data_IF_047946205546
#
_entry.id   IF_047946205546
#
_cell.length_a   1.000
_cell.length_b   1.000
_cell.length_c   1.000
_cell.angle_alpha   90.00
_cell.angle_beta   90.00
_cell.angle_gamma   90.00
#
_symmetry.space_group_name_H-M   'P 1'
#
loop_
_entity.id
_entity.type
_entity.pdbx_description
1 polymer ?
#
# COMPACT_ATOMS: atom_id res chain seq x y z
N UNK A 1 16.21 -11.07 -9.42
CA UNK A 1 14.91 -11.23 -9.43
C UNK A 1 14.18 -9.84 -8.76
N UNK A 2 13.03 -9.79 -9.59
CA UNK A 2 12.32 -7.98 -8.56
C UNK A 2 11.11 -8.80 -8.26
N UNK A 3 11.19 -8.42 -7.25
CA UNK A 3 9.48 -9.08 -6.39
C UNK A 3 8.61 -7.38 -6.74
N UNK A 4 7.43 -7.43 -7.23
CA UNK A 4 6.20 -6.55 -6.59
C UNK A 4 5.42 -6.67 -5.80
N UNK A 5 5.20 -5.50 -5.05
CA UNK A 5 4.33 -6.28 -3.82
C UNK A 5 3.26 -4.97 -4.42
N UNK A 6 1.92 -5.39 -4.41
CA UNK A 6 1.01 -4.33 -4.45
C UNK A 6 0.11 -3.68 -2.74
N UNK A 7 0.28 -2.30 -2.54
CA UNK A 7 -0.22 -1.76 -1.55
C UNK A 7 -1.81 -1.41 -1.69
N UNK A 8 -2.52 -1.61 -1.07
CA UNK A 8 -4.62 -1.05 -0.71
C UNK A 8 -4.35 -0.47 0.71
N UNK A 9 -5.40 0.55 1.00
CA UNK A 9 -5.97 0.84 1.99
C UNK A 9 -6.96 -0.52 2.41
N UNK A 10 -7.05 -0.63 3.29
CA UNK A 10 -8.26 -1.50 4.37
C UNK A 10 -9.47 -1.61 4.10
N UNK A 11 -9.57 -0.35 3.53
CA UNK A 11 -11.17 -0.13 3.04
C UNK A 11 -11.23 0.00 1.74
N UNK A 12 -10.19 -0.26 0.93
CA UNK A 12 -10.04 -0.24 -0.48
C UNK A 12 -9.27 -1.07 -1.11
N UNK A 13 -9.61 -2.44 -1.08
CA UNK A 13 -8.65 -3.71 -1.40
C UNK A 13 -9.33 -3.93 -2.66
N UNK A 14 -9.51 -2.91 -3.63
CA UNK A 14 -9.68 -3.64 -5.18
C UNK A 14 -9.13 -4.83 -5.99
N UNK A 15 -7.88 -4.21 -5.96
CA UNK A 15 -6.83 -5.11 -6.65
C UNK A 15 -6.81 -6.50 -6.39
N UNK A 16 -6.76 -6.32 -4.96
CA UNK A 16 -6.22 -7.58 -4.19
C UNK A 16 -7.67 -8.57 -4.36
N UNK A 17 -8.86 -7.69 -4.29
CA UNK A 17 -10.15 -8.64 -4.52
C UNK A 17 -10.55 -9.33 -5.77
N UNK A 18 -9.96 -8.49 -6.73
CA UNK A 18 -11.02 -8.38 -8.43
C UNK A 18 -9.31 -9.50 -9.10
N UNK A 19 -8.11 -10.13 -8.50
CA UNK A 19 -7.18 -10.60 -8.65
C UNK A 19 -7.22 -11.94 -7.74
N UNK A 20 -7.74 -12.12 -6.68
CA UNK A 20 -7.86 -13.05 -5.37
C UNK A 20 -9.26 -13.65 -6.39
N UNK A 21 -10.53 -13.04 -6.60
CA UNK A 21 -11.62 -13.94 -6.90
C UNK A 21 -11.58 -14.37 -8.24
N UNK A 22 -10.68 -13.35 -9.29
CA UNK A 22 -10.73 -13.87 -10.76
C UNK A 22 -11.66 -13.01 -11.25
N UNK A 23 -12.77 -12.22 -10.90
CA UNK A 23 -13.50 -11.45 -10.84
C UNK A 23 -12.90 -9.99 -11.55
N UNK A 24 -11.72 -9.71 -11.56
CA UNK A 24 -11.75 -8.33 -11.49
C UNK A 24 -12.27 -7.15 -11.64
N UNK A 25 -12.99 -6.23 -12.63
CA UNK A 25 -13.90 -5.15 -12.72
C UNK A 25 -15.23 -5.78 -12.52
N UNK A 26 -15.44 -7.30 -12.41
CA UNK A 26 -16.87 -8.10 -12.03
C UNK A 26 -17.32 -7.95 -10.62
N UNK A 27 -16.09 -6.97 -9.41
CA UNK A 27 -16.74 -7.12 -8.60
C UNK A 27 -16.25 -5.69 -7.92
N UNK A 28 -17.12 -5.18 -6.97
CA UNK A 28 -16.09 -4.08 -5.93
C UNK A 28 -16.16 -4.16 -4.42
N UNK A 29 -15.32 -3.41 -3.80
CA UNK A 29 -15.33 -4.02 -2.33
C UNK A 29 -16.62 -3.51 -1.49
N UNK A 30 -17.21 -2.76 -2.17
CA UNK A 30 -18.95 -2.98 -1.41
C UNK A 30 -19.79 -4.49 -1.57
N UNK A 31 -19.74 -4.69 -2.35
CA UNK A 31 -20.46 -5.90 -2.86
C UNK A 31 -20.16 -7.10 -1.54
N UNK A 32 -18.90 -7.33 -0.73
CA UNK A 32 -18.27 -8.07 0.30
C UNK A 32 -18.32 -7.11 1.57
N UNK A 33 -19.44 -5.96 1.50
CA UNK A 33 -19.52 -5.08 2.72
C UNK A 33 -18.29 -4.50 3.32
N UNK A 34 -17.43 -4.15 2.64
CA UNK A 34 -16.56 -3.01 2.66
C UNK A 34 -16.82 -1.28 1.92
N UNK A 35 -16.77 -0.26 2.82
CA UNK A 35 -17.52 0.78 3.07
C UNK A 35 -16.50 1.34 1.55
N UNK A 36 -15.44 1.59 1.43
CA UNK A 36 -14.48 2.11 0.28
C UNK A 36 -13.98 4.01 0.72
N UNK A 37 -13.83 3.58 2.50
CA UNK A 37 -13.83 5.09 2.83
C UNK A 37 -12.58 4.89 3.48
N UNK A 38 -11.28 5.81 3.11
CA UNK A 38 -10.19 5.69 3.16
C UNK A 38 -9.68 7.38 3.29
N UNK A 39 -8.77 7.48 3.75
CA UNK A 39 -8.06 8.99 4.14
C UNK A 39 -6.96 8.48 2.79
N UNK A 40 -6.45 7.93 2.58
CA UNK A 40 -6.00 8.11 0.85
C UNK A 40 -6.59 7.53 -0.52
N UNK A 41 -7.22 9.23 -0.50
CA UNK A 41 -8.00 9.80 -1.40
C UNK A 41 -7.43 8.80 -2.73
N UNK A 42 -6.30 9.02 -3.48
CA UNK A 42 -5.61 8.62 -4.33
C UNK A 42 -5.81 6.85 -4.60
N UNK A 43 -6.41 6.49 -3.64
CA UNK A 43 -6.38 4.83 -3.31
C UNK A 43 -7.33 4.70 -3.29
N UNK A 44 -8.69 5.46 -2.99
CA UNK A 44 -10.11 5.27 -2.83
C UNK A 44 -11.23 4.93 -3.89
N UNK A 45 -10.40 3.70 -4.54
CA UNK A 45 -10.89 2.97 -5.26
C UNK A 45 -11.97 1.79 -5.42
N UNK A 46 -13.02 1.81 -5.17
CA UNK A 46 -13.97 0.62 -5.02
C UNK A 46 -13.93 -0.71 -6.41
N UNK A 47 -13.81 -0.79 -7.02
CA UNK A 47 -13.58 -1.44 -8.26
C UNK A 47 -12.34 -1.34 -9.34
N UNK A 48 -11.85 -2.36 -8.98
CA UNK A 48 -10.56 -2.67 -10.17
C UNK A 48 -10.95 -2.26 -11.59
N UNK A 49 -10.11 -1.88 -12.54
CA UNK A 49 -9.84 -1.53 -13.83
C UNK A 49 -9.44 -3.08 -13.77
N UNK A 50 -10.47 -3.85 -14.56
CA UNK A 50 -10.65 -4.80 -15.47
C UNK A 50 -8.94 -5.07 -16.30
N UNK A 51 -8.84 -3.92 -17.00
CA UNK A 51 -7.15 -3.94 -18.16
C UNK A 51 -6.08 -4.33 -17.92
N UNK A 52 -5.88 -3.25 -16.30
CA UNK A 52 -5.14 -3.30 -15.22
C UNK A 52 -4.88 -4.41 -13.95
N UNK A 53 -5.69 -4.65 -13.85
CA UNK A 53 -5.79 -6.16 -12.92
C UNK A 53 -5.42 -7.81 -13.63
N UNK A 54 -6.23 -7.73 -15.16
CA UNK A 54 -5.31 -9.02 -15.86
C UNK A 54 -4.00 -9.05 -16.33
N UNK A 55 -3.49 -7.63 -16.46
CA UNK A 55 -1.71 -6.93 -17.01
C UNK A 55 -1.48 -7.46 -16.10
N UNK A 56 -1.52 -7.13 -15.07
CA UNK A 56 -0.84 -7.42 -13.28
C UNK A 56 -0.72 -8.32 -12.64
N UNK A 57 -1.94 -9.38 -12.84
CA UNK A 57 -1.86 -10.55 -12.10
C UNK A 57 -1.13 -11.84 -12.25
N UNK A 58 -0.17 -11.52 -13.48
CA UNK A 58 1.30 -12.26 -13.74
C UNK A 58 2.65 -11.84 -12.94
N UNK A 59 2.69 -10.28 -12.84
CA UNK A 59 4.01 -9.54 -12.75
C UNK A 59 3.63 -9.37 -10.83
N UNK A 60 2.65 -9.86 -10.28
CA UNK A 60 2.39 -9.45 -9.20
C UNK A 60 3.04 -10.46 -7.86
N UNK A 61 3.76 -10.18 -7.37
CA UNK A 61 3.99 -11.03 -6.25
C UNK A 61 3.30 -11.54 -5.01
N UNK A 62 2.51 -10.31 -4.48
CA UNK A 62 1.90 -9.95 -3.16
C UNK A 62 1.26 -9.04 -2.93
N UNK A 63 -0.04 -8.82 -2.26
CA UNK A 63 -0.28 -7.90 -1.62
C UNK A 63 -0.30 -8.00 -0.18
N UNK A 64 -0.67 -6.66 0.40
CA UNK A 64 -0.64 -6.20 1.53
C UNK A 64 -2.18 -4.96 1.96
N UNK A 65 -2.71 -4.95 2.78
CA UNK A 65 -3.42 -3.96 3.07
C UNK A 65 -3.12 -3.38 4.51
N UNK A 66 -3.15 -1.22 4.51
CA UNK A 66 -2.58 -0.69 5.39
C UNK A 66 -4.10 0.23 5.77
N UNK A 67 -4.07 0.38 6.82
CA UNK A 67 -4.73 1.07 7.50
C UNK A 67 -4.35 3.04 7.47
N UNK A 68 -5.97 3.28 7.61
CA UNK A 68 -5.36 5.29 7.90
C UNK A 68 -4.44 5.35 8.94
N UNK A 69 -4.40 4.85 9.75
CA UNK A 69 -3.92 5.08 11.06
C UNK A 69 -2.72 4.86 10.71
N UNK A 70 -2.36 3.72 10.21
CA UNK A 70 -0.26 3.58 10.08
C UNK A 70 0.10 4.53 9.07
N UNK A 71 -0.87 4.88 7.80
CA UNK A 71 -0.22 5.68 7.19
C UNK A 71 -0.17 6.71 7.91
N UNK A 72 -0.80 7.78 8.55
CA UNK A 72 -0.49 9.00 9.42
C UNK A 72 0.56 8.74 10.31
N UNK A 73 0.55 7.46 10.97
CA UNK A 73 2.06 7.35 11.62
C UNK A 73 3.26 7.08 11.12
N UNK A 74 3.67 6.52 10.06
CA UNK A 74 4.18 6.48 8.95
C UNK A 74 4.75 8.12 8.76
N UNK A 75 3.36 9.06 8.19
CA UNK A 75 3.82 10.34 7.39
C UNK A 75 4.75 10.81 8.82
N UNK A 76 4.37 11.09 10.04
CA UNK A 76 4.91 11.34 11.31
C UNK A 76 6.07 11.29 11.50
N UNK A 77 6.28 9.45 11.28
CA UNK A 77 8.13 9.30 11.43
C UNK A 77 8.40 9.83 10.14
N UNK A 78 8.33 9.87 8.83
CA UNK A 78 8.91 10.59 7.93
C UNK A 78 9.18 11.49 7.70
N UNK A 79 7.82 12.48 8.06
CA UNK A 79 8.49 14.38 8.21
C UNK A 79 9.26 14.39 9.89
N UNK A 80 9.62 13.43 10.49
CA UNK A 80 10.27 13.77 11.57
C UNK A 80 11.77 13.51 11.34
N UNK A 81 11.88 12.26 10.68
CA UNK A 81 13.53 11.85 10.87
C UNK A 81 14.03 12.15 8.96
N UNK A 82 13.10 12.34 8.13
CA UNK A 82 13.40 12.77 7.26
C UNK A 82 13.11 14.29 6.45
N UNK A 83 12.65 14.55 7.21
CA UNK A 83 11.56 16.22 6.91
C UNK A 83 10.86 15.99 5.53
N UNK A 84 10.41 14.92 5.09
CA UNK A 84 9.49 14.78 4.17
C UNK A 84 8.42 14.59 4.56
N UNK A 85 7.16 15.28 3.88
CA UNK A 85 6.04 15.30 4.12
C UNK A 85 5.16 14.83 2.46
N UNK A 86 4.21 13.59 2.78
CA UNK A 86 3.41 13.08 1.54
C UNK A 86 1.56 13.18 2.09
N UNK A 87 1.29 12.90 0.96
CA UNK A 87 -0.27 12.96 1.39
C UNK A 87 0.03 11.08 2.01
N UNK A 88 -1.33 10.69 2.67
CA UNK A 88 -1.82 9.16 3.04
C UNK A 88 -1.47 8.34 1.75
N UNK A 89 -1.61 8.54 0.56
CA UNK A 89 -1.82 7.51 -0.33
C UNK A 89 -0.44 7.28 -0.80
N UNK A 90 0.07 8.01 -0.71
CA UNK A 90 2.01 7.46 -1.02
C UNK A 90 2.62 7.14 -0.10
N UNK A 91 2.32 6.94 1.46
CA UNK A 91 2.60 6.25 2.40
C UNK A 91 2.70 4.82 1.99
N UNK A 92 1.41 4.67 1.43
CA UNK A 92 0.77 3.13 1.77
C UNK A 92 1.96 1.90 1.38
N UNK A 93 2.93 2.25 0.34
CA UNK A 93 4.14 1.24 0.19
C UNK A 93 4.90 1.20 0.56
N UNK A 94 5.27 1.97 2.16
CA UNK A 94 6.45 2.38 3.08
C UNK A 94 6.35 0.90 3.95
N UNK A 95 5.44 0.58 4.18
CA UNK A 95 4.86 -0.60 4.91
C UNK A 95 5.69 -2.17 4.31
N UNK A 96 5.74 -2.03 2.92
CA UNK A 96 6.03 -2.96 2.08
C UNK A 96 7.35 -3.47 2.65
N UNK A 97 8.47 -3.08 2.30
CA UNK A 97 9.99 -4.07 3.34
C UNK A 97 9.75 -4.79 4.20
N UNK A 98 9.07 -4.30 5.40
CA UNK A 98 8.65 -4.80 6.84
C UNK A 98 7.94 -5.92 6.52
N UNK A 99 6.69 -5.62 5.61
CA UNK A 99 5.85 -7.08 5.71
C UNK A 99 6.25 -8.33 4.79
N UNK A 100 7.28 -7.59 3.82
CA UNK A 100 7.78 -8.88 2.95
C UNK A 100 9.21 -9.41 3.88
N UNK A 101 10.02 -8.62 4.58
CA UNK A 101 10.14 -9.35 5.60
C UNK A 101 10.31 -10.08 7.16
N UNK A 102 9.20 -9.50 7.36
CA UNK A 102 8.29 -10.52 8.55
C UNK A 102 7.54 -11.66 7.93
N UNK A 103 7.42 -11.86 6.51
CA UNK A 103 6.61 -12.80 6.62
C UNK A 103 7.20 -13.97 5.74
N UNK A 104 7.44 -14.65 7.13
CA UNK A 104 8.07 -16.11 6.75
C UNK A 104 7.78 -17.19 5.29
N UNK A 105 6.25 -17.21 5.84
CA UNK A 105 5.51 -17.80 4.30
C UNK A 105 6.07 -17.49 2.87
N UNK A 106 5.78 -16.39 3.03
CA UNK A 106 6.31 -15.17 1.40
C UNK A 106 7.42 -15.50 1.54
N UNK A 107 8.88 -15.42 2.49
CA UNK A 107 10.08 -15.66 1.97
C UNK A 107 10.33 -17.23 1.74
N UNK A 108 9.88 -18.15 1.63
CA UNK A 108 10.02 -19.43 1.56
C UNK A 108 9.35 -19.98 0.70
N UNK A 109 8.53 -19.28 -0.18
CA UNK A 109 7.74 -19.27 -1.32
C UNK A 109 8.59 -18.49 -2.23
N UNK A 110 9.41 -17.78 -2.05
CA UNK A 110 10.37 -17.23 -3.27
C UNK A 110 11.80 -17.62 -3.36
N UNK A 111 11.82 -18.09 -2.06
CA UNK A 111 13.43 -18.73 -1.83
C UNK A 111 14.24 -17.42 -1.25
N UNK A 112 13.69 -16.25 -0.39
CA UNK A 112 14.46 -15.62 0.03
C UNK A 112 15.22 -15.79 1.49
N UNK A 113 16.13 -16.38 1.31
CA UNK A 113 16.90 -16.54 2.80
C UNK A 113 17.69 -14.90 3.50
N UNK A 114 18.16 -15.66 4.73
CA UNK A 114 18.53 -14.33 5.06
C UNK A 114 19.14 -13.52 4.63
N UNK A 115 20.15 -13.78 4.14
CA UNK A 115 21.53 -13.26 3.06
C UNK A 115 20.60 -12.62 2.13
N UNK A 116 20.10 -13.44 1.47
CA UNK A 116 19.48 -12.37 0.12
C UNK A 116 18.53 -11.66 0.87
N UNK A 117 18.05 -11.28 1.80
CA UNK A 117 17.31 -10.11 2.18
C UNK A 117 18.19 -9.16 3.04
N UNK A 118 18.93 -9.61 3.85
CA UNK A 118 20.26 -8.55 3.84
C UNK A 118 20.97 -7.45 2.86
N UNK A 119 20.87 -8.33 1.76
CA UNK A 119 21.69 -7.67 0.37
C UNK A 119 20.54 -7.22 -0.51
N UNK A 120 19.04 -7.35 0.00
CA UNK A 120 17.94 -6.73 -0.73
C UNK A 120 18.40 -5.33 -0.77
N UNK A 121 17.42 -5.02 -2.24
CA UNK A 121 17.37 -3.46 -2.29
C UNK A 121 15.63 -3.17 -2.51
N UNK A 122 15.04 -2.23 -1.44
CA UNK A 122 13.46 -2.25 -1.42
C UNK A 122 13.75 -1.03 -2.22
N UNK A 123 12.80 -0.79 -2.92
CA UNK A 123 11.57 0.62 -3.80
C UNK A 123 10.83 1.01 -2.87
N UNK A 124 10.64 2.26 -2.49
CA UNK A 124 9.13 2.39 -1.95
C UNK A 124 9.27 3.94 -2.92
N UNK A 125 8.21 3.92 -3.73
CA UNK A 125 7.34 4.88 -4.76
C UNK A 125 6.66 6.20 -3.81
N UNK A 126 7.62 7.17 -3.69
CA UNK A 126 6.86 8.66 -2.98
C UNK A 126 5.98 8.83 -4.30
N UNK A 127 4.89 9.08 -3.97
CA UNK A 127 4.16 9.01 -5.54
C UNK A 127 3.05 10.84 -5.00
N UNK A 128 3.04 11.59 -4.03
CA UNK A 128 2.61 12.54 -3.78
C UNK A 128 3.05 13.26 -2.41
N UNK A 129 1.63 14.48 -2.42
CA UNK A 129 2.25 15.19 -1.38
C UNK A 129 2.98 16.92 -1.67
N UNK A 130 3.32 17.35 -2.53
CA UNK A 130 4.09 19.07 -2.54
C UNK A 130 3.04 19.65 -2.70
N UNK A 131 1.16 19.08 -3.47
CA UNK A 131 0.21 19.94 -3.64
C UNK A 131 -0.40 19.86 -2.25
N UNK A 132 -0.67 19.10 -1.40
CA UNK A 132 -1.17 19.42 -0.37
C UNK A 132 -0.98 20.82 0.63
N UNK A 133 -2.12 21.19 0.56
CA UNK A 133 -2.57 22.49 1.34
C UNK A 133 -1.46 22.45 3.05
N UNK A 134 -0.97 23.21 4.05
CA UNK A 134 -0.31 23.31 4.59
C UNK A 134 -1.59 23.20 5.89
N UNK A 135 -2.50 23.76 5.81
CA UNK A 135 -3.46 23.19 6.72
C UNK A 135 -4.15 22.12 6.59
N UNK A 136 -3.83 21.80 5.64
CA UNK A 136 -4.88 19.62 5.18
C UNK A 136 -3.51 18.81 6.03
N UNK A 137 -2.32 19.11 5.66
CA UNK A 137 -1.32 18.24 5.44
C UNK A 137 -0.81 18.67 7.73
N UNK A 138 -0.84 19.64 8.43
CA UNK A 138 -1.47 19.49 9.61
C UNK A 138 -2.46 18.48 10.35
N UNK A 139 -3.13 18.79 9.02
CA UNK A 139 -4.15 17.83 10.13
C UNK A 139 -3.92 16.49 9.78
N UNK A 140 -3.49 16.24 8.97
CA UNK A 140 -2.57 14.60 8.89
C UNK A 140 -1.95 13.96 9.72
N UNK A 141 -1.06 15.36 10.07
CA UNK A 141 0.45 14.86 11.15
C UNK A 141 0.05 15.01 12.14
N UNK A 142 -1.60 15.66 12.92
CA UNK A 142 -1.94 15.64 14.23
C UNK A 142 -2.68 14.69 14.38
N UNK A 143 -2.92 13.56 13.45
CA UNK A 143 -3.20 12.22 13.46
C UNK A 143 -2.20 11.08 14.03
N UNK A 144 -1.00 11.50 13.56
CA UNK A 144 -0.17 10.66 13.86
C UNK A 144 -0.27 10.63 15.48
N UNK A 145 0.44 8.97 15.91
CA UNK A 145 0.42 8.84 17.19
C UNK A 145 1.79 8.03 17.94
N UNK A 146 3.00 9.43 17.08
CA UNK A 146 4.82 9.13 16.93
C UNK A 146 5.16 10.78 17.62
#
# INVERSE_FOLDING_TARGET
NVHCVFAEPTHSPCMLLGILTGLHDGIAVQDIGIDNITAADGLAVGRASGFVGRAMERLLDGFYTISDQRMYDLLGLLSKVEAIQLEPSALAGMLGPIVVASSDEYRKRINMSNDKLANATHLVWATGGGMVPSVEMEKYLSKANC
#
